data_IF_133648085742
#
_entry.id   IF_133648085742
#
_cell.length_a   1.000
_cell.length_b   1.000
_cell.length_c   1.000
_cell.angle_alpha   90.00
_cell.angle_beta   90.00
_cell.angle_gamma   90.00
#
_symmetry.space_group_name_H-M   'P 1'
#
loop_
_entity.id
_entity.type
_entity.pdbx_description
1 polymer ?
#
# COMPACT_ATOMS: atom_id res chain seq x y z
N UNK A 1 33.05 -33.51 34.70
CA UNK A 1 31.54 -33.00 34.44
C UNK A 1 30.76 -32.54 33.28
N UNK A 2 29.52 -33.06 33.18
CA UNK A 2 29.24 -32.74 31.51
C UNK A 2 28.69 -31.35 30.65
N UNK A 3 29.49 -31.70 29.37
CA UNK A 3 28.97 -30.78 28.57
C UNK A 3 27.45 -30.99 28.22
N UNK A 4 26.55 -30.43 28.12
CA UNK A 4 25.09 -30.62 27.65
C UNK A 4 24.77 -29.91 26.26
N UNK A 5 25.01 -30.49 24.93
CA UNK A 5 24.71 -29.93 24.16
C UNK A 5 22.88 -29.83 23.52
N UNK A 6 22.28 -28.99 23.59
CA UNK A 6 21.12 -29.26 23.60
C UNK A 6 20.57 -28.78 21.60
N UNK A 7 20.50 -29.99 21.70
CA UNK A 7 20.37 -29.94 19.65
C UNK A 7 18.96 -29.95 19.86
N UNK A 8 18.45 -29.35 18.95
CA UNK A 8 16.94 -28.63 18.20
C UNK A 8 16.63 -29.74 17.38
N UNK A 9 16.04 -30.92 17.60
CA UNK A 9 15.72 -31.69 16.61
C UNK A 9 14.86 -30.91 15.44
N UNK A 10 15.10 -30.67 14.05
CA UNK A 10 14.41 -30.78 12.76
C UNK A 10 13.51 -31.91 12.64
N UNK A 11 12.07 -31.86 12.55
CA UNK A 11 11.61 -33.23 12.21
C UNK A 11 11.66 -33.34 10.63
N UNK A 12 12.20 -34.17 9.92
CA UNK A 12 12.08 -34.09 8.48
C UNK A 12 11.23 -35.37 8.14
N UNK A 13 9.74 -35.51 8.25
CA UNK A 13 8.74 -36.08 7.09
C UNK A 13 7.23 -35.30 7.72
N UNK A 14 6.97 -34.92 6.47
CA UNK A 14 6.26 -35.31 5.61
C UNK A 14 6.26 -35.08 4.05
N UNK A 15 6.56 -35.54 2.69
CA UNK A 15 6.30 -35.36 1.27
C UNK A 15 4.71 -36.01 1.26
N UNK A 16 4.51 -36.06 0.19
CA UNK A 16 3.43 -36.27 -1.00
C UNK A 16 1.82 -35.84 -0.68
N UNK A 17 1.87 -35.50 -2.48
CA UNK A 17 1.39 -35.61 -3.27
C UNK A 17 0.00 -36.12 -3.56
N UNK A 18 -1.19 -35.48 -3.99
CA UNK A 18 -2.70 -35.33 -3.51
C UNK A 18 -3.34 -34.51 -4.16
N UNK A 19 -3.29 -34.88 -6.21
CA UNK A 19 -4.63 -34.87 -7.30
C UNK A 19 -5.22 -33.83 -6.74
N UNK A 20 -4.94 -32.98 -7.27
CA UNK A 20 -6.43 -31.94 -8.11
C UNK A 20 -7.15 -32.42 -8.79
N UNK A 21 -8.63 -33.29 -8.67
CA UNK A 21 -9.69 -33.85 -9.64
C UNK A 21 -10.88 -34.01 -9.16
N UNK A 22 -11.84 -33.23 -9.91
CA UNK A 22 -13.20 -33.00 -10.19
C UNK A 22 -13.52 -32.66 -8.51
N UNK A 23 -14.30 -31.72 -8.53
CA UNK A 23 -15.74 -31.95 -9.06
C UNK A 23 -16.24 -30.63 -9.76
N UNK A 24 -17.08 -30.92 -10.92
CA UNK A 24 -17.56 -29.89 -12.11
C UNK A 24 -18.98 -30.34 -11.51
N UNK A 25 -19.89 -29.34 -11.31
CA UNK A 25 -21.49 -29.83 -11.35
C UNK A 25 -21.88 -28.29 -10.67
N UNK A 26 -22.37 -27.06 -11.58
CA UNK A 26 -23.55 -27.00 -12.10
C UNK A 26 -24.56 -26.80 -11.48
N UNK A 27 -24.96 -24.98 -11.11
CA UNK A 27 -26.65 -24.68 -11.52
C UNK A 27 -26.24 -23.71 -11.97
N UNK A 28 -26.93 -23.36 -13.09
CA UNK A 28 -27.45 -22.09 -14.25
C UNK A 28 -28.66 -20.96 -13.25
N UNK A 29 -28.35 -20.44 -13.06
CA UNK A 29 -29.32 -19.04 -12.70
C UNK A 29 -28.91 -17.44 -13.71
N UNK A 30 -29.60 -17.82 -14.99
CA UNK A 30 -30.00 -16.83 -15.69
C UNK A 30 -30.64 -15.63 -14.96
N UNK A 31 -30.77 -14.61 -14.49
CA UNK A 31 -31.40 -13.46 -13.95
C UNK A 31 -31.70 -12.62 -14.89
N UNK A 32 -32.25 -11.97 -15.50
CA UNK A 32 -32.85 -10.86 -16.23
C UNK A 32 -32.07 -9.15 -15.67
N UNK A 33 -31.49 -9.00 -16.74
CA UNK A 33 -31.15 -7.06 -16.67
C UNK A 33 -32.86 -6.44 -16.59
N UNK A 34 -32.91 -5.72 -15.76
CA UNK A 34 -33.70 -4.61 -15.38
C UNK A 34 -32.57 -3.48 -15.74
N UNK A 35 -32.28 -2.49 -17.13
CA UNK A 35 -32.50 -1.25 -17.11
C UNK A 35 -33.60 -0.79 -17.22
N UNK A 36 -33.49 0.37 -15.37
CA UNK A 36 -34.94 1.28 -15.00
C UNK A 36 -34.21 2.94 -15.84
N UNK A 37 -34.76 3.55 -16.37
CA UNK A 37 -34.97 4.77 -16.79
C UNK A 37 -34.80 5.78 -15.68
N UNK A 38 -34.11 7.03 -16.48
CA UNK A 38 -33.87 8.27 -15.24
C UNK A 38 -35.15 9.12 -14.49
N UNK A 39 -34.96 9.63 -14.00
CA UNK A 39 -35.80 10.60 -13.22
C UNK A 39 -35.24 12.06 -13.43
N UNK A 40 -35.99 12.81 -14.20
CA UNK A 40 -35.86 14.13 -14.50
C UNK A 40 -36.71 14.92 -13.09
N UNK A 41 -35.78 15.57 -12.25
CA UNK A 41 -36.08 16.47 -11.36
C UNK A 41 -36.26 17.96 -11.70
N UNK A 42 -36.95 18.19 -12.12
CA UNK A 42 -37.68 19.83 -12.40
C UNK A 42 -37.25 20.88 -11.57
N UNK A 43 -36.82 21.57 -12.51
CA UNK A 43 -36.34 23.34 -11.40
C UNK A 43 -37.91 23.80 -11.21
N UNK A 44 -38.21 24.28 -10.07
CA UNK A 44 -38.59 25.43 -9.49
C UNK A 44 -39.12 25.79 -8.52
N UNK A 45 -38.32 26.44 -7.49
CA UNK A 45 -39.50 27.72 -6.94
C UNK A 45 -39.45 27.45 -5.22
N UNK A 46 -38.51 28.99 -4.65
CA UNK A 46 -39.21 29.60 -3.61
C UNK A 46 -39.53 28.91 -2.00
N UNK A 47 -37.94 29.30 -1.51
CA UNK A 47 -37.92 29.63 -0.16
C UNK A 47 -39.20 29.25 1.39
N UNK A 48 -38.64 29.27 2.10
CA UNK A 48 -38.62 29.44 3.67
C UNK A 48 -39.19 28.05 4.61
N UNK A 49 -38.94 27.73 5.44
CA UNK A 49 -38.54 26.92 6.45
C UNK A 49 -37.56 26.75 7.45
N UNK A 50 -37.19 27.83 8.05
CA UNK A 50 -36.21 27.88 9.51
C UNK A 50 -36.45 26.87 10.43
N UNK A 51 -35.51 26.24 11.10
CA UNK A 51 -35.87 25.65 12.11
C UNK A 51 -35.31 23.54 11.88
N UNK A 52 -34.28 23.55 11.93
CA UNK A 52 -33.39 22.23 12.11
C UNK A 52 -32.00 22.54 12.78
N UNK A 53 -31.96 22.20 13.93
CA UNK A 53 -30.86 22.20 14.76
C UNK A 53 -29.69 21.22 13.63
N UNK A 54 -28.79 21.80 13.12
CA UNK A 54 -27.94 21.24 12.58
C UNK A 54 -27.07 20.55 13.27
N UNK A 55 -26.85 19.17 13.62
CA UNK A 55 -25.79 18.70 13.31
C UNK A 55 -24.29 19.24 12.66
N UNK A 56 -23.61 20.21 13.16
CA UNK A 56 -22.23 20.22 12.22
C UNK A 56 -21.51 19.01 11.80
N UNK A 57 -21.76 18.56 10.81
CA UNK A 57 -20.71 17.20 10.42
C UNK A 57 -19.45 17.82 10.37
N UNK A 58 -18.88 17.07 11.33
CA UNK A 58 -17.14 17.55 10.51
C UNK A 58 -16.72 16.99 9.62
N UNK A 59 -16.00 17.81 8.41
CA UNK A 59 -15.58 17.03 7.74
C UNK A 59 -14.38 16.25 8.09
N UNK A 60 -13.97 14.48 8.51
CA UNK A 60 -12.87 14.21 7.74
C UNK A 60 -11.98 14.31 7.37
N UNK A 61 -10.85 15.34 7.75
CA UNK A 61 -9.71 15.66 6.80
C UNK A 61 -8.97 14.32 6.28
N UNK A 62 -8.70 14.30 4.85
CA UNK A 62 -8.11 13.34 4.30
C UNK A 62 -6.79 13.21 4.82
N UNK A 63 -6.87 11.66 5.09
CA UNK A 63 -5.32 10.95 5.24
C UNK A 63 -4.31 11.67 4.73
N UNK A 64 -3.42 12.89 5.20
CA UNK A 64 -2.38 13.62 4.56
C UNK A 64 -1.39 12.89 4.37
N UNK A 65 -0.27 12.45 3.77
CA UNK A 65 0.79 11.80 3.65
C UNK A 65 1.78 13.36 4.32
N UNK A 66 2.53 13.32 4.95
CA UNK A 66 3.22 13.95 6.05
C UNK A 66 5.09 13.57 6.38
N UNK A 67 5.49 14.85 5.66
CA UNK A 67 7.59 14.36 5.30
C UNK A 67 7.31 15.16 6.79
N UNK A 68 8.48 13.51 7.60
CA UNK A 68 8.45 13.47 8.86
C UNK A 68 10.03 13.86 8.81
N UNK A 69 10.93 13.06 8.04
CA UNK A 69 12.34 14.09 8.08
C UNK A 69 12.86 14.07 6.60
N UNK A 70 14.12 14.54 6.39
CA UNK A 70 15.03 14.50 5.24
C UNK A 70 16.18 14.42 5.83
N UNK A 71 17.14 13.05 5.19
CA UNK A 71 18.64 13.20 6.08
C UNK A 71 19.37 13.39 4.58
N UNK A 72 20.47 14.16 4.76
CA UNK A 72 21.43 14.32 3.90
C UNK A 72 22.10 13.05 3.79
N UNK A 73 22.10 12.24 2.74
CA UNK A 73 22.53 10.90 2.85
C UNK A 73 24.54 10.70 2.19
N UNK A 74 24.38 11.58 1.41
CA UNK A 74 25.83 11.64 1.11
C UNK A 74 27.00 12.85 1.02
N UNK A 75 28.38 12.12 0.89
CA UNK A 75 29.50 12.98 1.22
C UNK A 75 29.94 13.95 0.18
N UNK A 76 31.04 14.96 0.94
CA UNK A 76 31.51 15.83 0.23
C UNK A 76 30.80 16.26 -1.02
N UNK A 77 30.59 15.66 -2.12
CA UNK A 77 30.37 16.19 -3.75
C UNK A 77 29.30 15.95 -3.77
N UNK A 78 27.96 15.09 -3.43
CA UNK A 78 26.93 14.11 -3.62
C UNK A 78 25.77 14.57 -2.87
N UNK A 79 24.43 15.51 -3.36
CA UNK A 79 23.43 16.09 -1.99
C UNK A 79 22.50 14.57 -2.20
N UNK A 80 22.43 13.62 -2.12
CA UNK A 80 21.53 12.81 -2.03
C UNK A 80 20.55 12.97 -0.77
N UNK A 81 19.27 12.85 -0.99
CA UNK A 81 18.73 13.04 0.56
C UNK A 81 17.86 11.82 0.59
N UNK A 82 17.86 11.08 2.09
CA UNK A 82 16.88 9.92 2.26
C UNK A 82 15.47 10.80 2.94
N UNK A 83 14.09 10.94 2.27
CA UNK A 83 13.46 11.47 2.84
C UNK A 83 12.55 10.27 4.01
N UNK A 84 11.99 10.60 4.67
CA UNK A 84 11.08 9.50 5.68
C UNK A 84 9.40 9.85 5.62
N UNK A 85 8.49 9.78 4.74
CA UNK A 85 7.05 10.30 4.47
C UNK A 85 5.98 9.01 5.74
N UNK A 86 5.34 9.56 6.37
CA UNK A 86 4.36 9.32 7.27
C UNK A 86 2.75 9.18 6.56
N UNK A 87 2.32 8.15 6.59
CA UNK A 87 0.70 8.38 6.27
C UNK A 87 -0.21 7.05 6.86
N UNK A 88 -1.64 7.37 7.19
CA UNK A 88 -2.19 6.72 7.24
C UNK A 88 -3.12 5.59 6.44
N UNK A 89 -3.58 4.32 6.36
CA UNK A 89 -4.17 3.83 5.92
C UNK A 89 -5.78 4.06 6.31
N UNK A 90 -6.70 4.76 4.61
CA UNK A 90 -7.72 5.18 4.83
C UNK A 90 -9.19 3.96 5.20
N UNK A 91 -8.46 2.98 5.05
CA UNK A 91 -9.55 1.80 5.28
C UNK A 91 -9.38 1.08 6.71
N UNK A 92 -8.16 1.48 7.09
CA UNK A 92 -7.28 0.43 8.47
C UNK A 92 -7.18 1.47 9.76
N UNK A 93 -7.83 1.78 10.40
CA UNK A 93 -7.34 2.56 11.50
C UNK A 93 -6.83 1.89 12.79
N UNK A 94 -5.67 2.61 13.31
CA UNK A 94 -4.61 2.07 14.61
C UNK A 94 -3.58 1.71 13.86
N UNK A 95 -3.17 1.63 12.20
CA UNK A 95 -1.74 1.72 12.03
C UNK A 95 -1.60 2.73 11.58
N UNK A 96 0.05 3.09 11.56
CA UNK A 96 0.63 4.30 10.57
C UNK A 96 1.99 3.45 10.00
N UNK A 97 1.93 4.26 8.45
CA UNK A 97 2.69 3.61 7.29
C UNK A 97 4.27 4.91 7.47
N UNK A 98 5.27 4.30 7.56
CA UNK A 98 6.55 5.40 7.13
C UNK A 98 7.22 4.42 5.88
N UNK A 99 7.23 5.30 4.45
CA UNK A 99 8.26 5.08 3.58
C UNK A 99 9.12 5.89 3.59
N UNK A 100 10.43 5.03 3.40
CA UNK A 100 11.62 6.03 3.25
C UNK A 100 12.25 5.68 1.75
N UNK A 101 12.40 6.94 1.07
CA UNK A 101 12.97 7.12 -0.20
C UNK A 101 14.18 7.81 -0.27
N UNK A 102 15.05 7.45 -1.14
CA UNK A 102 16.29 8.29 -1.69
C UNK A 102 15.86 9.04 -3.25
N UNK A 103 15.98 10.67 -3.07
CA UNK A 103 15.95 11.71 -3.85
C UNK A 103 17.29 12.19 -4.03
N UNK A 104 17.64 12.24 -5.25
CA UNK A 104 18.45 13.23 -5.87
C UNK A 104 18.29 14.97 -5.94
N UNK A 105 18.73 16.06 -5.65
CA UNK A 105 18.62 17.51 -6.11
C UNK A 105 18.51 17.50 -7.24
N UNK A 106 17.54 18.35 -8.20
CA UNK A 106 17.34 18.77 -9.37
C UNK A 106 18.67 19.28 -9.99
N UNK A 107 19.34 19.94 -9.65
CA UNK A 107 20.54 20.57 -9.90
C UNK A 107 21.67 19.53 -10.39
N UNK A 108 21.96 18.35 -9.71
CA UNK A 108 22.91 17.24 -10.42
C UNK A 108 22.07 16.56 -11.37
N UNK A 109 20.81 16.37 -11.17
CA UNK A 109 20.03 15.22 -12.43
C UNK A 109 20.03 16.44 -13.79
N UNK A 110 19.92 17.59 -13.90
CA UNK A 110 19.96 18.38 -15.23
C UNK A 110 21.49 18.20 -15.53
N UNK A 111 22.56 18.20 -15.21
CA UNK A 111 24.19 17.82 -15.37
C UNK A 111 24.23 16.01 -15.78
N UNK A 112 23.70 15.54 -14.81
CA UNK A 112 24.15 14.08 -14.66
C UNK A 112 23.00 12.98 -15.35
N UNK A 113 22.29 12.73 -16.45
CA UNK A 113 21.72 11.18 -16.05
C UNK A 113 20.07 11.66 -15.25
N UNK A 114 19.58 11.84 -15.82
CA UNK A 114 17.89 11.71 -15.30
C UNK A 114 17.21 10.27 -14.74
N UNK A 115 18.23 9.45 -15.18
CA UNK A 115 17.56 7.99 -15.07
C UNK A 115 18.19 7.08 -13.67
N UNK A 116 19.30 7.81 -13.06
CA UNK A 116 20.43 7.03 -12.12
C UNK A 116 19.65 6.71 -10.52
N UNK A 117 18.49 7.11 -10.38
CA UNK A 117 17.59 7.27 -9.10
C UNK A 117 17.53 5.57 -8.58
N UNK A 118 17.82 5.43 -7.42
CA UNK A 118 17.52 4.16 -6.95
C UNK A 118 16.34 3.93 -6.77
N UNK A 119 16.22 2.66 -7.32
CA UNK A 119 14.30 2.39 -7.40
C UNK A 119 14.12 1.99 -5.36
N UNK A 120 15.29 2.18 -4.81
CA UNK A 120 15.08 1.50 -3.43
C UNK A 120 13.99 2.26 -2.81
N UNK A 121 13.08 1.34 -1.82
CA UNK A 121 12.14 2.37 -1.16
C UNK A 121 11.88 1.17 -0.19
N UNK A 122 11.66 1.99 1.40
CA UNK A 122 11.37 1.15 2.67
C UNK A 122 9.91 1.31 2.90
N UNK A 123 9.14 0.16 3.37
CA UNK A 123 8.11 0.66 4.29
C UNK A 123 8.29 -0.15 5.84
N UNK A 124 7.78 0.46 6.91
CA UNK A 124 7.09 0.47 8.52
C UNK A 124 6.35 0.91 8.65
N UNK A 125 5.91 -0.56 9.53
CA UNK A 125 4.24 -0.58 9.68
C UNK A 125 4.49 -0.21 11.47
N UNK A 126 3.62 0.64 12.24
CA UNK A 126 3.55 0.39 13.73
C UNK A 126 1.99 0.73 13.95
N UNK A 127 1.41 0.02 15.23
CA UNK A 127 0.36 -0.43 15.29
C UNK A 127 0.25 0.68 16.45
N UNK A 128 -0.89 1.75 16.69
CA UNK A 128 -0.70 2.72 17.33
C UNK A 128 -1.84 2.58 17.97
N UNK A 129 -3.07 1.71 18.10
CA UNK A 129 -4.01 1.38 18.57
C UNK A 129 -4.76 -0.12 17.85
N UNK A 130 -6.19 -0.25 18.79
CA UNK A 130 -6.57 -1.55 18.22
C UNK A 130 -6.61 -1.20 16.60
N UNK A 131 -6.81 -2.16 16.20
CA UNK A 131 -6.72 -2.35 14.70
C UNK A 131 -8.13 -2.11 14.41
N UNK A 132 -9.24 -1.36 13.32
CA UNK A 132 -10.32 -1.38 12.65
C UNK A 132 -10.26 -1.31 11.47
N UNK A 133 -11.15 -2.46 10.89
CA UNK A 133 -10.86 -2.86 9.66
C UNK A 133 -11.90 -2.65 9.05
N UNK A 134 -12.27 -1.46 8.10
CA UNK A 134 -13.62 -1.15 7.06
C UNK A 134 -14.01 -2.60 6.17
N UNK A 135 -15.33 -2.42 6.45
CA UNK A 135 -16.29 -3.84 6.05
C UNK A 135 -16.36 -3.92 4.22
N UNK A 136 -15.40 -3.01 3.43
CA UNK A 136 -15.17 -3.12 2.06
C UNK A 136 -13.79 -2.79 2.01
N UNK A 137 -12.84 -3.19 2.66
CA UNK A 137 -11.86 -4.33 2.15
C UNK A 137 -11.87 -4.76 1.32
N UNK A 138 -10.84 -4.65 0.33
CA UNK A 138 -10.35 -5.51 -0.45
C UNK A 138 -9.71 -6.97 -0.03
N UNK A 139 -9.77 -8.19 -0.53
CA UNK A 139 -9.39 -9.23 -0.51
C UNK A 139 -8.83 -10.22 -1.49
N UNK A 140 -8.43 -9.21 -2.16
CA UNK A 140 -7.78 -9.53 -3.34
C UNK A 140 -6.67 -9.75 -2.94
N UNK A 141 -5.62 -10.88 -3.55
CA UNK A 141 -4.31 -11.80 -3.32
C UNK A 141 -3.26 -10.46 -4.28
N UNK A 142 -4.04 -9.64 -5.22
CA UNK A 142 -3.16 -8.42 -5.84
C UNK A 142 -3.26 -7.35 -4.47
N UNK A 143 -3.62 -7.40 -3.79
CA UNK A 143 -3.96 -6.27 -2.35
C UNK A 143 -4.67 -5.19 -3.02
N UNK A 144 -4.50 -4.10 -1.91
CA UNK A 144 -5.43 -2.88 -2.20
C UNK A 144 -4.42 -1.56 -2.25
N UNK A 145 -4.21 -1.08 -3.00
CA UNK A 145 -3.66 0.45 -2.89
C UNK A 145 -3.78 1.24 -1.97
N UNK A 146 -2.93 1.75 -1.12
CA UNK A 146 -3.69 2.25 -0.39
C UNK A 146 -2.96 4.06 -0.03
N UNK A 147 -1.42 3.60 -0.54
CA UNK A 147 -0.98 4.96 -1.33
C UNK A 147 -0.27 4.99 -2.30
N UNK A 148 0.07 5.76 -3.15
CA UNK A 148 0.50 6.44 -4.99
C UNK A 148 1.07 7.86 -4.67
N UNK A 149 2.22 7.41 -4.67
CA UNK A 149 2.72 8.78 -4.80
C UNK A 149 4.37 9.51 -6.38
N UNK A 150 4.12 9.86 -6.94
CA UNK A 150 5.08 10.14 -7.84
C UNK A 150 6.05 11.27 -7.12
N UNK A 151 7.50 10.44 -7.25
CA UNK A 151 8.33 11.77 -6.59
C UNK A 151 9.41 11.29 -7.51
N UNK A 152 9.64 12.08 -8.57
CA UNK A 152 10.46 12.49 -9.04
C UNK A 152 9.79 13.49 -10.68
N UNK A 153 10.81 14.44 -11.07
CA UNK A 153 10.02 15.54 -12.53
C UNK A 153 10.13 14.21 -13.56
N UNK A 154 10.49 13.56 -13.54
CA UNK A 154 10.66 12.08 -14.30
C UNK A 154 10.62 10.81 -13.90
N UNK A 155 9.35 9.94 -13.90
CA UNK A 155 9.60 8.94 -13.17
C UNK A 155 9.50 8.02 -12.44
N UNK A 156 9.84 8.34 -11.18
CA UNK A 156 9.66 6.79 -10.22
C UNK A 156 8.10 7.26 -9.81
N UNK A 157 7.49 6.20 -9.58
CA UNK A 157 6.39 6.40 -9.05
C UNK A 157 6.17 5.08 -7.89
N UNK A 158 5.74 5.50 -5.98
CA UNK A 158 5.65 4.29 -5.13
C UNK A 158 4.52 4.09 -5.14
N UNK A 159 4.23 2.46 -4.94
CA UNK A 159 3.09 2.26 -4.62
C UNK A 159 3.14 1.30 -3.20
N UNK A 160 1.88 1.47 -2.76
CA UNK A 160 2.27 0.56 -1.36
C UNK A 160 0.78 0.06 -1.45
N UNK A 161 0.95 -1.36 -1.11
CA UNK A 161 -0.49 -2.53 -1.41
C UNK A 161 -0.20 -2.64 0.04
N UNK A 162 -2.07 -2.89 0.33
CA UNK A 162 -2.25 -3.27 1.45
C UNK A 162 -2.75 -5.06 0.95
N UNK A 163 -2.35 -5.88 1.67
CA UNK A 163 -2.94 -7.21 1.68
C UNK A 163 -3.40 -7.70 3.08
N UNK A 164 -4.74 -8.33 2.78
CA UNK A 164 -5.25 -8.98 4.00
C UNK A 164 -5.37 -10.94 4.31
N UNK A 165 -4.63 -10.63 5.02
CA UNK A 165 -4.11 -12.73 5.39
C UNK A 165 -5.18 -12.68 6.13
N UNK A 166 -6.27 -13.25 6.28
CA UNK A 166 -7.04 -14.33 6.73
C UNK A 166 -7.03 -15.25 7.68
N UNK A 167 -5.95 -15.91 7.19
CA UNK A 167 -5.20 -17.42 7.37
C UNK A 167 -4.40 -16.81 8.59
N UNK A 168 -3.67 -16.02 8.85
CA UNK A 168 -2.24 -15.54 9.46
C UNK A 168 -3.31 -14.62 10.64
N UNK A 169 -4.61 -13.95 9.93
CA UNK A 169 -5.10 -12.67 10.60
C UNK A 169 -3.94 -11.19 10.64
N UNK A 170 -3.47 -11.14 9.63
CA UNK A 170 -2.47 -9.57 9.40
C UNK A 170 -2.55 -9.03 8.27
N UNK A 171 -2.52 -8.28 8.37
CA UNK A 171 -2.13 -6.88 7.17
C UNK A 171 -0.85 -6.71 7.20
N UNK A 172 -0.63 -7.06 6.02
CA UNK A 172 0.65 -7.20 4.84
C UNK A 172 0.83 -5.91 4.75
N UNK A 173 1.24 -4.92 4.76
CA UNK A 173 2.05 -3.80 3.25
C UNK A 173 3.54 -4.23 2.69
N UNK A 174 2.79 -3.92 1.26
CA UNK A 174 4.10 -4.06 0.24
C UNK A 174 4.37 -2.81 -0.29
N UNK A 175 5.42 -1.98 -0.09
CA UNK A 175 5.86 -1.09 -0.93
C UNK A 175 6.81 -1.64 -2.41
N UNK A 176 6.45 -0.63 -3.54
CA UNK A 176 7.76 -1.26 -4.45
C UNK A 176 7.49 0.31 -5.51
N UNK A 177 8.58 0.45 -6.47
CA UNK A 177 8.67 1.66 -7.29
C UNK A 177 8.70 1.08 -8.40
N UNK A 178 7.65 1.81 -9.39
CA UNK A 178 7.43 1.41 -10.73
C UNK A 178 8.59 3.00 -11.34
N UNK A 179 8.96 2.34 -12.37
CA UNK A 179 9.78 3.41 -13.35
C UNK A 179 9.06 3.67 -14.78
N UNK A 180 8.66 4.51 -15.61
CA UNK A 180 8.14 5.20 -16.89
C UNK A 180 9.22 5.10 -18.07
N UNK A 181 10.69 4.99 -17.70
CA UNK A 181 11.83 4.89 -18.80
C UNK A 181 11.67 3.66 -19.81
N UNK A 182 11.20 4.22 -20.88
CA UNK A 182 11.69 2.92 -22.03
C UNK A 182 13.63 2.62 -21.90
N UNK A 183 14.18 2.35 -21.57
CA UNK A 183 15.03 2.36 -21.68
C UNK A 183 15.19 0.42 -21.07
N UNK A 184 15.89 -0.20 -21.92
CA UNK A 184 16.24 -1.90 -22.30
C UNK A 184 17.43 -2.19 -20.91
N UNK A 185 16.76 -1.63 -19.91
CA UNK A 185 17.79 -2.28 -18.60
C UNK A 185 17.49 -3.56 -18.01
N UNK A 186 18.98 -4.21 -19.05
CA UNK A 186 18.93 -5.36 -19.02
C UNK A 186 19.17 -6.40 -17.80
N UNK A 187 19.08 -5.82 -16.77
CA UNK A 187 19.18 -6.43 -15.34
C UNK A 187 18.17 -6.56 -14.82
N UNK A 188 17.41 -7.94 -14.75
CA UNK A 188 15.84 -8.28 -14.02
C UNK A 188 15.41 -7.85 -13.09
N UNK A 189 16.34 -7.85 -11.55
CA UNK A 189 16.51 -7.37 -10.61
C UNK A 189 16.29 -6.48 -9.91
N UNK A 190 15.39 -5.17 -10.68
CA UNK A 190 15.28 -3.61 -10.83
C UNK A 190 14.19 -3.74 -9.77
N UNK A 191 13.53 -4.12 -9.31
CA UNK A 191 12.17 -3.75 -8.20
C UNK A 191 12.64 -4.27 -6.93
N UNK A 192 13.27 -3.29 -5.76
CA UNK A 192 13.29 -3.79 -4.79
C UNK A 192 12.19 -3.03 -3.88
N UNK A 193 11.39 -4.17 -3.69
CA UNK A 193 10.16 -4.03 -2.98
C UNK A 193 10.94 -4.62 -1.39
N UNK A 194 9.95 -3.71 -0.53
CA UNK A 194 10.20 -4.19 0.97
C UNK A 194 8.44 -3.76 1.54
N UNK A 195 8.44 -5.42 2.46
CA UNK A 195 6.95 -5.38 3.07
C UNK A 195 7.21 -5.49 4.80
N UNK A 196 6.31 -4.93 5.64
CA UNK A 196 5.59 -4.91 6.83
C UNK A 196 4.42 -5.72 7.15
N UNK A 197 4.17 -6.42 8.23
CA UNK A 197 3.19 -6.99 8.81
C UNK A 197 2.71 -6.41 10.04
N UNK A 198 1.42 -6.40 10.56
CA UNK A 198 1.04 -6.27 11.56
C UNK A 198 -0.61 -7.45 11.73
N UNK A 199 -0.04 -7.61 13.17
CA UNK A 199 -1.24 -8.87 13.55
C UNK A 199 -2.75 -7.88 13.89
N UNK A 200 -3.91 -8.21 13.43
CA UNK A 200 -5.00 -8.28 13.80
C UNK A 200 -5.51 -9.02 15.23
N UNK A 201 -6.17 -8.23 16.19
CA UNK A 201 -6.25 -8.86 17.69
C UNK A 201 -7.77 -9.07 17.21
#
# INVERSE_FOLDING_TARGET
MSSGFVSVGLDPRLGESGKCSSWCARRRGVMKMHSDSGEEISRRNLLLGLLGLGTAALPMLPASARDVASIPASGLFMKDYLNVIEFEDPKVSGVRLYISDYSRPITEKIQNNFFADPASTSVTCVKTSKLKIAPDVSESKEGEEVFSQSRSLLFKNIHVRRILDKEAKALVYISYATRLTKGDDDNKSRFKSSMCAVAID
#
